data_IF_168868932959
#
_entry.id   IF_168868932959
#
_cell.length_a   1.000
_cell.length_b   1.000
_cell.length_c   1.000
_cell.angle_alpha   90.00
_cell.angle_beta   90.00
_cell.angle_gamma   90.00
#
_symmetry.space_group_name_H-M   'P 1'
#
loop_
_entity.id
_entity.type
_entity.pdbx_description
1 polymer ?
#
# COMPACT_ATOMS: atom_id res chain seq x y z
N UNK A 1 9.37 -22.48 0.48
CA UNK A 1 8.40 -22.14 0.15
C UNK A 1 8.31 -22.65 -1.42
N UNK A 2 6.71 -23.19 -1.65
CA UNK A 2 6.49 -23.31 -3.10
C UNK A 2 6.11 -22.59 -3.82
N UNK A 3 7.21 -21.71 -4.62
CA UNK A 3 6.65 -20.75 -5.43
C UNK A 3 5.99 -20.88 -6.79
N UNK A 4 4.57 -19.80 -6.85
CA UNK A 4 4.33 -20.05 -8.51
C UNK A 4 4.80 -19.20 -9.23
N UNK A 5 5.51 -20.31 -10.03
CA UNK A 5 6.25 -19.85 -11.29
C UNK A 5 5.77 -18.89 -12.67
N UNK A 6 4.08 -19.20 -12.70
CA UNK A 6 3.40 -18.63 -13.53
C UNK A 6 3.14 -17.04 -12.70
N UNK A 7 3.07 -16.79 -11.47
CA UNK A 7 3.37 -15.74 -10.89
C UNK A 7 4.54 -14.90 -10.44
N UNK A 8 5.48 -15.98 -10.34
CA UNK A 8 7.16 -14.99 -10.53
C UNK A 8 7.16 -14.16 -11.83
N UNK A 9 7.15 -15.23 -13.10
CA UNK A 9 7.00 -14.75 -14.41
C UNK A 9 6.46 -13.85 -14.80
N UNK A 10 4.81 -13.64 -14.38
CA UNK A 10 4.14 -12.45 -14.41
C UNK A 10 4.70 -11.11 -14.51
N UNK A 11 4.97 -11.31 -12.59
CA UNK A 11 5.56 -10.08 -12.19
C UNK A 11 7.00 -10.37 -12.51
N UNK A 12 7.91 -10.55 -12.68
CA UNK A 12 9.52 -10.24 -13.46
C UNK A 12 9.37 -9.15 -14.76
N UNK A 13 8.39 -9.48 -15.76
CA UNK A 13 7.84 -8.78 -16.60
C UNK A 13 6.69 -7.46 -16.48
N UNK A 14 6.18 -7.48 -15.76
CA UNK A 14 4.80 -6.23 -14.84
C UNK A 14 5.07 -4.99 -15.19
N UNK A 15 4.55 -4.10 -15.09
CA UNK A 15 4.77 -2.47 -15.02
C UNK A 15 5.40 -2.32 -13.65
N UNK A 16 5.76 -3.22 -13.01
CA UNK A 16 6.13 -2.58 -11.21
C UNK A 16 7.59 -1.68 -11.91
N UNK A 17 8.05 -0.89 -10.95
CA UNK A 17 8.99 -0.26 -11.17
C UNK A 17 10.02 -0.67 -11.29
N UNK A 18 11.56 -0.94 -12.06
CA UNK A 18 12.46 -1.34 -11.83
C UNK A 18 13.51 -0.31 -10.82
N UNK A 19 14.28 -0.95 -10.50
CA UNK A 19 15.20 -0.44 -9.29
C UNK A 19 16.52 -0.28 -9.99
N UNK A 20 17.02 -0.72 -11.00
CA UNK A 20 18.12 -1.87 -11.26
C UNK A 20 17.75 -2.78 -12.90
N UNK A 21 18.49 -2.08 -13.69
CA UNK A 21 18.57 -3.03 -15.32
C UNK A 21 19.96 -2.94 -15.73
N UNK A 22 19.92 -3.99 -16.57
CA UNK A 22 20.95 -4.41 -17.31
C UNK A 22 22.03 -5.39 -17.25
N UNK A 23 22.57 -5.50 -18.20
CA UNK A 23 23.60 -6.56 -18.49
C UNK A 23 25.05 -6.82 -17.93
N UNK A 24 24.59 -8.29 -17.35
CA UNK A 24 25.99 -8.60 -16.60
C UNK A 24 26.31 -9.98 -16.83
N UNK A 25 27.60 -10.43 -16.74
CA UNK A 25 27.99 -12.06 -16.81
C UNK A 25 27.97 -12.34 -15.72
N UNK A 26 27.36 -13.84 -16.14
CA UNK A 26 27.09 -14.95 -14.61
C UNK A 26 27.98 -15.73 -14.92
N UNK A 27 28.60 -16.31 -14.13
CA UNK A 27 29.46 -17.39 -13.94
C UNK A 27 28.53 -18.97 -13.81
N UNK A 28 28.32 -19.64 -14.56
CA UNK A 28 27.85 -20.70 -14.76
C UNK A 28 28.15 -21.39 -13.37
N UNK A 29 26.92 -22.12 -12.82
CA UNK A 29 27.43 -23.45 -11.57
C UNK A 29 27.86 -24.45 -11.89
N UNK A 30 27.65 -25.13 -13.27
CA UNK A 30 28.59 -26.57 -13.75
C UNK A 30 29.62 -26.22 -14.19
N UNK A 31 29.16 -25.57 -15.94
CA UNK A 31 30.09 -25.01 -16.37
C UNK A 31 30.46 -23.76 -16.00
N UNK A 32 31.84 -23.74 -15.34
CA UNK A 32 32.60 -22.19 -14.97
C UNK A 32 32.36 -21.33 -15.72
N UNK A 33 31.95 -21.73 -17.11
CA UNK A 33 32.10 -20.14 -18.22
C UNK A 33 31.61 -19.11 -17.62
N UNK A 34 31.13 -17.71 -17.96
CA UNK A 34 30.52 -16.46 -18.22
C UNK A 34 29.66 -16.36 -19.30
N UNK A 35 28.64 -16.24 -18.96
CA UNK A 35 27.10 -16.14 -19.90
C UNK A 35 26.60 -14.52 -19.57
N UNK A 36 26.85 -14.15 -20.17
CA UNK A 36 25.81 -12.44 -20.35
C UNK A 36 24.39 -12.72 -20.34
N UNK A 37 23.44 -11.95 -19.35
CA UNK A 37 22.72 -12.23 -18.89
C UNK A 37 21.94 -10.60 -18.59
N UNK A 38 20.68 -10.85 -19.04
CA UNK A 38 20.17 -9.66 -18.55
C UNK A 38 19.25 -9.78 -17.53
N UNK A 39 19.74 -8.63 -16.50
CA UNK A 39 19.45 -8.58 -15.18
C UNK A 39 18.53 -7.24 -14.78
N UNK A 40 17.41 -7.49 -14.09
CA UNK A 40 16.17 -7.15 -13.34
C UNK A 40 16.01 -6.86 -12.59
N UNK A 41 16.04 -6.24 -11.48
CA UNK A 41 15.54 -5.76 -9.97
C UNK A 41 14.46 -5.37 -9.74
N UNK A 42 13.36 -5.87 -8.76
CA UNK A 42 12.67 -5.55 -8.92
C UNK A 42 12.25 -5.43 -6.93
N UNK A 43 12.31 -4.75 -6.24
CA UNK A 43 12.42 -4.88 -4.95
C UNK A 43 13.57 -5.91 -4.48
N UNK A 44 13.20 -6.84 -3.48
CA UNK A 44 14.33 -7.53 -3.30
C UNK A 44 14.22 -8.76 -3.81
N UNK A 45 13.71 -8.96 -5.78
CA UNK A 45 14.13 -9.90 -6.49
C UNK A 45 14.34 -9.90 -7.57
N UNK A 46 15.69 -10.49 -7.79
CA UNK A 46 16.85 -9.96 -9.26
C UNK A 46 15.95 -11.28 -9.76
N UNK A 47 16.26 -10.70 -11.06
CA UNK A 47 15.63 -11.90 -11.93
C UNK A 47 16.65 -11.47 -13.66
N UNK A 48 17.01 -12.58 -13.84
CA UNK A 48 17.61 -12.92 -14.89
C UNK A 48 17.06 -13.51 -16.46
N UNK A 49 17.09 -12.64 -17.66
CA UNK A 49 16.68 -13.12 -18.74
C UNK A 49 18.28 -14.08 -20.04
N UNK A 50 17.81 -14.45 -20.62
CA UNK A 50 19.22 -14.70 -22.01
C UNK A 50 18.94 -13.44 -22.90
N UNK A 51 17.87 -12.65 -23.14
CA UNK A 51 17.79 -11.26 -23.76
C UNK A 51 16.77 -10.21 -23.01
N UNK A 52 16.99 -9.01 -23.23
CA UNK A 52 16.39 -7.93 -22.93
C UNK A 52 14.69 -7.97 -22.75
N UNK A 53 14.25 -8.51 -24.11
CA UNK A 53 12.94 -8.47 -24.05
C UNK A 53 12.29 -9.95 -24.21
N UNK A 54 12.69 -10.43 -23.39
CA UNK A 54 12.69 -12.13 -23.30
C UNK A 54 11.23 -11.86 -21.84
N UNK A 55 10.08 -12.91 -22.68
CA UNK A 55 9.14 -13.03 -21.82
C UNK A 55 8.92 -13.56 -20.31
N UNK A 56 10.43 -14.66 -20.26
CA UNK A 56 10.17 -15.88 -19.10
C UNK A 56 11.72 -15.79 -18.75
N UNK A 57 12.10 -15.18 -17.44
CA UNK A 57 12.80 -14.82 -16.82
C UNK A 57 13.84 -16.68 -16.83
N UNK A 58 15.00 -16.84 -16.98
CA UNK A 58 15.70 -18.17 -16.63
C UNK A 58 15.84 -18.09 -15.20
N UNK A 59 15.72 -17.22 -14.57
CA UNK A 59 15.80 -17.55 -12.63
C UNK A 59 15.47 -16.39 -12.18
N UNK A 60 15.50 -16.64 -10.93
CA UNK A 60 15.40 -15.19 -10.23
C UNK A 60 16.07 -15.62 -9.11
N UNK A 61 16.93 -14.73 -8.23
CA UNK A 61 17.53 -14.55 -6.95
C UNK A 61 17.28 -13.82 -6.13
N UNK A 62 16.48 -14.36 -4.97
CA UNK A 62 16.02 -13.80 -3.48
C UNK A 62 17.08 -12.90 -2.62
N UNK A 63 17.39 -11.58 -2.75
CA UNK A 63 18.26 -10.77 -2.02
C UNK A 63 17.98 -10.97 -0.37
N UNK A 64 17.23 -11.61 -0.05
CA UNK A 64 17.07 -11.77 1.41
C UNK A 64 18.44 -12.84 2.16
N UNK A 65 19.61 -12.22 3.18
CA UNK A 65 19.99 -13.21 4.02
C UNK A 65 21.03 -12.99 3.31
N UNK A 66 21.46 -12.47 2.19
CA UNK A 66 22.35 -12.51 1.24
C UNK A 66 23.66 -11.23 2.04
N UNK A 67 25.01 -11.67 1.41
CA UNK A 67 25.90 -10.14 1.27
C UNK A 67 26.35 -10.07 0.06
N UNK A 68 26.71 -9.07 -0.37
CA UNK A 68 27.77 -8.94 -1.77
C UNK A 68 29.05 -8.13 -1.49
N UNK A 69 30.04 -9.10 -2.12
CA UNK A 69 31.52 -9.04 -1.63
C UNK A 69 31.85 -8.98 -3.25
N UNK A 70 33.40 -8.02 -3.03
CA UNK A 70 34.19 -8.27 -4.26
C UNK A 70 34.68 -9.31 -4.72
N UNK A 71 34.84 -9.59 -5.69
CA UNK A 71 35.58 -11.68 -5.81
C UNK A 71 36.70 -11.10 -5.88
N UNK A 72 37.33 -12.36 -4.94
CA UNK A 72 38.64 -12.11 -4.80
C UNK A 72 39.59 -12.49 -6.55
N UNK A 73 39.16 -12.72 -7.28
CA UNK A 73 39.90 -13.12 -8.84
C UNK A 73 40.46 -11.77 -9.38
N UNK A 74 41.23 -11.45 -9.67
CA UNK A 74 42.26 -10.87 -10.54
C UNK A 74 41.87 -10.76 -11.54
N UNK A 75 41.74 -11.99 -12.47
CA UNK A 75 41.46 -12.49 -14.20
C UNK A 75 40.41 -11.68 -14.57
N UNK A 76 39.35 -11.49 -13.98
CA UNK A 76 37.40 -11.16 -14.08
C UNK A 76 37.50 -9.62 -13.51
N UNK A 77 37.91 -8.86 -14.14
CA UNK A 77 38.23 -7.30 -14.08
C UNK A 77 36.39 -6.88 -13.98
N UNK A 78 36.21 -6.48 -12.40
CA UNK A 78 35.25 -5.71 -12.34
C UNK A 78 33.86 -6.60 -11.97
N UNK A 79 33.91 -7.59 -11.21
CA UNK A 79 33.51 -8.80 -10.70
C UNK A 79 33.08 -8.80 -9.19
N UNK A 80 32.02 -9.24 -8.83
CA UNK A 80 31.25 -8.81 -7.91
C UNK A 80 30.42 -10.50 -6.91
N UNK A 81 30.31 -10.79 -5.97
CA UNK A 81 29.81 -12.25 -5.71
C UNK A 81 28.48 -11.58 -4.63
N UNK A 82 27.46 -12.46 -5.10
CA UNK A 82 26.17 -12.53 -3.77
C UNK A 82 26.51 -13.71 -3.24
N UNK A 83 26.48 -13.69 -1.99
CA UNK A 83 26.77 -14.59 -0.81
C UNK A 83 25.84 -15.11 0.12
N UNK A 84 25.26 -16.43 -0.17
CA UNK A 84 24.01 -16.29 0.75
C UNK A 84 25.00 -17.51 2.03
N UNK A 85 24.18 -16.78 3.36
CA UNK A 85 24.50 -17.49 4.78
C UNK A 85 22.98 -18.30 4.81
N UNK A 86 23.77 -19.75 4.85
CA UNK A 86 22.81 -20.85 4.33
C UNK A 86 22.98 -22.22 4.23
N UNK A 87 22.61 -23.37 4.33
CA UNK A 87 22.56 -25.12 3.81
C UNK A 87 22.93 -24.94 2.21
N UNK A 88 24.07 -24.98 1.80
CA UNK A 88 24.79 -25.14 0.67
C UNK A 88 25.45 -24.13 0.20
N UNK A 89 25.76 -23.05 0.81
CA UNK A 89 26.68 -21.99 0.86
C UNK A 89 26.26 -21.37 -0.78
N UNK A 90 25.26 -20.83 -1.34
CA UNK A 90 25.16 -21.10 -2.52
C UNK A 90 25.89 -19.52 -2.95
N UNK A 91 26.42 -19.03 -4.21
CA UNK A 91 27.08 -17.87 -4.43
C UNK A 91 26.66 -17.69 -6.04
N UNK A 92 26.85 -16.60 -6.23
CA UNK A 92 26.60 -16.07 -7.53
C UNK A 92 27.63 -15.06 -7.59
N UNK A 93 28.58 -15.69 -8.72
CA UNK A 93 29.31 -14.35 -9.50
C UNK A 93 29.09 -13.97 -10.48
N UNK A 94 28.84 -12.84 -10.52
CA UNK A 94 28.92 -11.38 -11.69
C UNK A 94 30.12 -10.60 -12.46
N UNK A 95 30.02 -10.27 -13.26
CA UNK A 95 30.85 -9.22 -14.16
C UNK A 95 30.22 -8.26 -14.40
N UNK A 96 30.47 -7.01 -14.25
CA UNK A 96 30.03 -5.83 -14.94
C UNK A 96 30.70 -6.04 -16.09
N UNK A 97 30.89 -4.60 -16.78
CA UNK A 97 31.75 -3.85 -17.86
C UNK A 97 32.31 -3.29 -17.67
N UNK A 98 32.23 -2.42 -16.47
CA UNK A 98 33.00 -1.65 -16.03
C UNK A 98 32.85 -0.99 -14.66
N UNK A 99 34.10 -0.54 -13.91
CA UNK A 99 34.16 -0.36 -12.45
C UNK A 99 32.53 0.81 -11.88
N UNK A 100 32.06 1.69 -12.82
CA UNK A 100 31.08 2.27 -12.09
C UNK A 100 29.74 1.56 -12.32
N UNK A 101 29.40 0.48 -13.05
CA UNK A 101 28.33 -0.33 -13.52
C UNK A 101 28.28 -1.32 -12.41
N UNK A 102 29.53 -1.40 -11.76
CA UNK A 102 30.12 -2.86 -10.78
C UNK A 102 29.36 -2.04 -9.48
N UNK A 103 30.25 -0.72 -9.38
CA UNK A 103 29.64 -0.02 -7.64
C UNK A 103 27.99 0.24 -7.91
N UNK A 104 27.22 0.37 -8.90
CA UNK A 104 25.61 0.77 -9.08
C UNK A 104 24.89 -0.75 -8.40
N UNK A 105 26.05 -1.58 -9.19
CA UNK A 105 25.43 -2.92 -9.00
C UNK A 105 25.19 -3.17 -7.81
N UNK A 106 26.53 -3.48 -6.91
CA UNK A 106 26.39 -3.58 -5.77
C UNK A 106 26.23 -2.78 -4.90
N UNK A 107 25.82 -1.29 -5.17
CA UNK A 107 24.96 -0.75 -4.07
C UNK A 107 23.56 -0.87 -4.15
N UNK A 108 22.92 -1.13 -5.59
CA UNK A 108 21.21 -1.68 -5.29
C UNK A 108 20.98 -2.94 -4.92
N UNK A 109 21.91 -3.93 -5.04
CA UNK A 109 21.80 -5.30 -4.50
C UNK A 109 22.10 -5.18 -3.25
N UNK A 110 22.88 -4.74 -2.16
CA UNK A 110 23.09 -4.39 -0.98
C UNK A 110 21.96 -3.63 -0.48
N UNK A 111 21.56 -2.64 -0.50
CA UNK A 111 20.23 -1.84 -0.41
C UNK A 111 18.89 -2.48 -0.87
N UNK A 112 18.62 -3.82 -1.56
CA UNK A 112 17.64 -4.30 -2.19
C UNK A 112 16.95 -5.07 -0.68
N UNK A 113 17.81 -5.70 0.05
CA UNK A 113 16.89 -6.70 1.58
C UNK A 113 16.31 -5.82 2.02
N UNK A 114 15.50 -6.77 3.03
CA UNK A 114 14.31 -5.85 4.28
C UNK A 114 15.04 -5.99 5.15
N UNK A 115 16.02 -6.41 5.67
CA UNK A 115 17.20 -5.99 6.93
C UNK A 115 17.78 -4.87 6.17
N UNK A 116 18.16 -4.06 5.58
CA UNK A 116 18.83 -3.09 4.82
C UNK A 116 17.62 -2.14 5.16
N UNK A 117 16.54 -2.52 4.98
CA UNK A 117 15.10 -1.27 4.52
C UNK A 117 14.67 -1.07 6.11
N UNK A 118 14.49 -2.24 7.20
CA UNK A 118 14.36 -2.08 8.78
C UNK A 118 15.76 -1.31 9.45
N UNK A 119 16.68 -1.33 9.03
CA UNK A 119 17.81 -0.62 9.59
C UNK A 119 17.59 0.94 9.14
N UNK A 120 17.61 0.74 7.41
CA UNK A 120 17.29 2.36 7.52
C UNK A 120 15.84 3.10 8.27
N UNK A 121 14.69 2.15 8.21
CA UNK A 121 13.34 2.91 9.20
C UNK A 121 13.91 2.88 10.94
N UNK A 122 15.16 2.13 11.20
CA UNK A 122 15.15 2.57 12.76
C UNK A 122 15.65 3.35 12.90
N UNK A 123 16.89 3.76 11.69
CA UNK A 123 17.57 4.83 11.99
C UNK A 123 17.07 6.39 11.99
N UNK A 124 16.01 6.43 10.88
CA UNK A 124 15.18 7.15 10.57
C UNK A 124 14.13 7.66 11.77
N UNK A 125 13.89 6.71 12.36
CA UNK A 125 12.79 7.25 13.80
C UNK A 125 13.97 7.51 14.82
N UNK A 126 15.39 7.37 14.92
CA UNK A 126 15.88 7.56 16.11
C UNK A 126 16.10 9.22 15.53
N UNK A 127 16.48 9.54 14.31
CA UNK A 127 16.75 10.91 14.17
C UNK A 127 15.24 12.07 14.34
N UNK A 128 14.05 11.36 14.24
CA UNK A 128 13.33 11.90 14.33
C UNK A 128 12.84 12.51 15.54
N UNK A 129 13.02 11.52 16.51
CA UNK A 129 12.73 11.16 18.32
C UNK A 129 14.15 12.27 18.90
N UNK A 130 15.57 12.51 17.87
CA UNK A 130 16.25 13.54 18.54
C UNK A 130 16.05 14.97 17.97
N UNK A 131 15.27 15.21 17.10
CA UNK A 131 14.63 16.71 16.19
C UNK A 131 13.31 16.83 17.51
N UNK A 132 12.58 16.03 17.88
CA UNK A 132 11.07 16.33 18.73
C UNK A 132 11.60 16.62 20.12
N UNK A 133 12.89 15.78 20.54
CA UNK A 133 13.46 16.05 22.03
C UNK A 133 13.90 17.61 21.98
N UNK A 134 14.42 17.96 20.56
CA UNK A 134 15.02 19.69 21.04
C UNK A 134 13.58 20.68 21.36
N UNK A 135 12.51 20.07 20.94
CA UNK A 135 11.57 21.19 20.66
C UNK A 135 11.30 21.65 22.16
N UNK A 136 11.26 20.68 23.04
CA UNK A 136 10.40 20.84 24.65
C UNK A 136 11.06 21.84 25.72
N UNK A 137 12.66 22.06 25.16
CA UNK A 137 12.69 22.72 26.56
C UNK A 137 12.58 24.49 26.70
N UNK A 138 12.00 24.71 26.19
CA UNK A 138 11.52 26.33 25.38
C UNK A 138 10.25 26.71 25.46
N UNK A 139 9.06 26.14 26.28
CA UNK A 139 7.70 26.54 26.29
C UNK A 139 7.62 27.18 27.48
N UNK A 140 6.93 28.75 27.47
CA UNK A 140 7.10 29.64 28.15
C UNK A 140 5.60 28.77 29.60
N UNK A 141 6.30 28.15 30.36
CA UNK A 141 5.31 27.92 31.94
C UNK A 141 4.20 29.15 32.00
N UNK A 142 3.20 28.79 31.50
CA UNK A 142 2.24 29.56 32.25
C UNK A 142 2.06 29.69 33.69
N UNK A 143 2.33 31.33 34.38
CA UNK A 143 2.23 30.95 35.45
C UNK A 143 1.18 30.30 36.57
N UNK A 144 1.18 29.51 37.58
CA UNK A 144 -0.08 29.33 38.50
C UNK A 144 -1.16 30.31 38.74
N UNK A 145 -2.38 30.17 37.82
CA UNK A 145 -3.41 31.16 37.59
C UNK A 145 -3.52 30.87 39.63
N UNK A 146 -3.59 32.40 40.05
CA UNK A 146 -4.13 32.61 41.12
C UNK A 146 -6.01 32.86 41.33
N UNK A 147 -6.06 31.78 42.34
CA UNK A 147 -7.71 32.18 42.22
C UNK A 147 -8.21 33.19 42.63
N UNK A 148 -9.48 33.64 42.00
CA UNK A 148 -9.46 34.72 42.65
C UNK A 148 -10.25 34.67 43.96
N UNK A 149 -9.98 35.67 45.32
CA UNK A 149 -10.74 35.13 46.16
C UNK A 149 -12.24 35.81 46.23
N UNK A 150 -13.03 36.00 45.45
CA UNK A 150 -14.66 36.18 44.77
C UNK A 150 -15.08 34.75 44.90
N UNK A 151 -14.18 33.41 44.11
CA UNK A 151 -14.82 32.23 43.58
C UNK A 151 -14.73 31.31 44.96
N UNK A 152 -14.96 31.71 46.25
CA UNK A 152 -14.82 30.66 47.60
C UNK A 152 -16.72 29.90 47.38
N UNK A 153 -16.83 29.46 47.01
CA UNK A 153 -18.43 28.15 47.12
C UNK A 153 -17.90 27.66 49.09
N UNK A 154 -18.60 28.14 49.37
CA UNK A 154 -19.34 27.64 51.18
C UNK A 154 -19.76 26.43 50.42
N UNK A 155 -19.29 25.61 51.19
CA UNK A 155 -19.52 24.13 51.78
C UNK A 155 -20.81 23.87 52.17
N UNK A 156 -21.77 22.95 51.83
CA UNK A 156 -22.79 22.33 52.70
C UNK A 156 -24.12 21.96 52.10
N UNK A 157 -24.71 20.86 51.74
CA UNK A 157 -25.69 20.45 51.88
C UNK A 157 -26.04 19.44 50.40
N UNK A 158 -26.22 18.49 50.35
CA UNK A 158 -27.16 17.53 49.45
C UNK A 158 -27.97 17.95 49.61
N UNK A 159 -29.11 17.69 48.65
CA UNK A 159 -30.27 16.58 48.36
C UNK A 159 -30.76 16.43 47.14
N UNK A 160 -30.56 15.09 46.98
CA UNK A 160 -32.20 14.25 45.91
C UNK A 160 -32.34 14.49 44.74
N UNK A 161 -32.46 13.76 43.65
CA UNK A 161 -33.40 13.60 42.95
C UNK A 161 -34.22 14.19 42.24
N UNK A 162 -34.63 14.74 41.18
CA UNK A 162 -35.61 14.31 40.23
C UNK A 162 -35.59 14.37 39.10
N UNK A 163 -36.35 13.52 38.23
CA UNK A 163 -35.83 13.21 37.19
C UNK A 163 -37.00 14.18 35.93
N UNK A 164 -36.56 14.94 35.37
CA UNK A 164 -37.27 15.33 34.21
C UNK A 164 -36.92 15.41 32.64
N UNK A 165 -37.45 14.33 32.09
CA UNK A 165 -37.24 14.18 30.11
C UNK A 165 -37.67 15.17 30.00
N UNK A 166 -36.95 15.88 29.11
CA UNK A 166 -36.82 17.03 27.78
C UNK A 166 -37.33 16.04 27.06
N UNK A 167 -38.68 15.84 26.47
CA UNK A 167 -39.02 16.19 25.49
C UNK A 167 -38.63 16.92 24.07
N UNK A 168 -38.43 16.50 22.70
CA UNK A 168 -37.82 17.06 21.52
C UNK A 168 -38.73 18.04 21.06
N UNK A 169 -38.67 19.37 20.58
CA UNK A 169 -39.62 19.65 19.85
C UNK A 169 -39.81 19.87 18.34
N UNK A 170 -41.21 19.49 17.88
CA UNK A 170 -41.21 19.04 16.40
C UNK A 170 -40.79 20.42 15.31
N UNK A 171 -40.20 20.48 14.64
CA UNK A 171 -40.31 21.55 13.65
C UNK A 171 -41.12 21.34 12.04
N UNK A 172 -42.01 21.55 11.74
CA UNK A 172 -42.63 21.44 11.12
C UNK A 172 -42.41 21.20 8.99
N UNK A 173 -42.95 20.57 7.99
CA UNK A 173 -42.28 20.70 6.57
C UNK A 173 -42.88 21.64 5.93
N UNK A 174 -41.97 22.49 5.40
CA UNK A 174 -41.84 23.08 4.20
C UNK A 174 -41.13 23.16 3.33
N UNK A 175 -42.02 23.00 1.79
CA UNK A 175 -41.62 23.32 0.53
C UNK A 175 -40.23 23.40 0.33
N UNK A 176 -40.06 22.06 -0.84
CA UNK A 176 -39.28 21.83 -1.88
C UNK A 176 -38.85 23.04 -2.91
N UNK A 177 -37.85 24.16 -3.00
CA UNK A 177 -37.53 24.56 -3.78
C UNK A 177 -35.83 25.45 -3.93
N UNK A 178 -35.02 24.67 -4.18
CA UNK A 178 -33.94 25.32 -4.87
C UNK A 178 -33.22 25.46 -3.63
N UNK A 179 -32.04 24.56 -3.69
CA UNK A 179 -30.87 25.23 -2.62
C UNK A 179 -29.35 24.31 -3.75
N UNK A 180 -28.34 25.13 -3.74
CA UNK A 180 -27.83 25.24 -5.38
C UNK A 180 -26.82 23.80 -5.24
N UNK A 181 -26.14 23.85 -6.06
CA UNK A 181 -24.90 22.87 -5.86
C UNK A 181 -23.91 23.17 -4.90
N UNK A 182 -23.36 22.16 -4.42
CA UNK A 182 -22.46 22.73 -3.52
C UNK A 182 -20.99 22.86 -4.48
N UNK A 183 -20.47 24.10 -4.46
CA UNK A 183 -18.83 24.23 -5.11
C UNK A 183 -18.13 23.57 -4.87
N UNK A 184 -17.22 23.41 -5.70
CA UNK A 184 -15.87 22.42 -5.00
C UNK A 184 -14.85 22.82 -4.30
N UNK A 185 -14.89 22.39 -2.68
CA UNK A 185 -14.16 23.24 -1.65
C UNK A 185 -12.51 23.53 -2.50
N UNK A 186 -12.32 24.64 -2.90
CA UNK A 186 -10.90 25.44 -3.10
C UNK A 186 -10.06 24.36 -1.77
N UNK A 187 -8.86 23.71 -2.12
CA UNK A 187 -8.10 22.63 -1.57
C UNK A 187 -6.88 23.74 -0.90
N UNK A 188 -6.92 25.16 -0.71
CA UNK A 188 -5.81 25.92 -0.17
C UNK A 188 -6.12 26.42 1.02
N UNK A 189 -6.80 25.34 2.14
CA UNK A 189 -6.67 25.80 3.35
C UNK A 189 -5.73 24.45 4.27
N UNK A 190 -4.83 25.51 5.07
CA UNK A 190 -3.68 24.98 6.03
C UNK A 190 -4.48 23.26 6.23
N UNK A 191 -3.69 21.91 6.00
CA UNK A 191 -4.28 20.85 6.28
C UNK A 191 -4.48 20.36 7.48
N UNK A 192 -3.82 20.98 8.44
CA UNK A 192 -3.44 20.82 10.04
C UNK A 192 -4.73 21.43 10.85
N UNK A 193 -5.84 21.84 10.75
CA UNK A 193 -7.22 22.43 11.25
C UNK A 193 -8.53 21.47 11.10
N UNK A 194 -8.55 20.58 10.05
CA UNK A 194 -9.41 20.21 9.87
C UNK A 194 -10.54 18.79 10.83
N UNK A 195 -11.44 19.01 11.66
CA UNK A 195 -11.85 18.38 12.20
C UNK A 195 -12.46 16.88 11.59
N UNK A 196 -12.12 15.76 12.66
CA UNK A 196 -12.29 14.69 12.22
C UNK A 196 -14.47 14.54 11.65
N UNK A 197 -15.02 16.16 12.27
CA UNK A 197 -16.56 16.05 12.26
C UNK A 197 -16.76 16.44 10.56
N UNK A 198 -15.83 17.12 10.24
CA UNK A 198 -16.05 18.36 8.78
C UNK A 198 -15.44 17.11 8.03
N UNK A 199 -14.63 16.16 8.34
CA UNK A 199 -14.69 15.30 7.10
C UNK A 199 -15.39 14.23 6.94
N UNK A 200 -16.22 13.61 8.40
CA UNK A 200 -17.30 12.99 7.89
C UNK A 200 -18.29 13.95 7.59
N UNK A 201 -18.89 14.73 7.66
CA UNK A 201 -19.87 15.47 7.16
C UNK A 201 -19.95 15.65 5.49
N UNK A 202 -18.39 15.92 5.32
CA UNK A 202 -18.43 16.46 3.89
C UNK A 202 -18.32 14.94 2.82
N UNK A 203 -17.35 13.99 3.24
CA UNK A 203 -17.45 12.59 2.54
C UNK A 203 -18.07 11.71 3.11
N UNK A 204 -18.45 11.30 4.14
CA UNK A 204 -19.49 10.81 4.99
C UNK A 204 -20.95 10.57 4.51
N UNK A 205 -21.53 11.07 3.53
CA UNK A 205 -22.56 11.48 2.77
C UNK A 205 -23.19 11.42 1.83
N UNK A 206 -21.94 11.33 1.37
CA UNK A 206 -21.83 10.84 -0.47
C UNK A 206 -21.69 9.54 -0.08
N UNK A 207 -20.32 9.11 0.93
CA UNK A 207 -20.28 7.16 0.85
C UNK A 207 -21.73 6.58 1.33
N UNK A 208 -22.40 7.42 1.94
CA UNK A 208 -23.38 6.98 2.60
C UNK A 208 -24.46 6.74 1.74
N UNK A 209 -24.93 7.73 0.34
CA UNK A 209 -25.71 7.42 -0.17
C UNK A 209 -25.39 6.49 -1.49
N UNK A 210 -24.21 6.64 -2.14
CA UNK A 210 -23.94 5.41 -2.90
C UNK A 210 -23.53 3.94 -2.46
N UNK A 211 -23.33 4.01 -1.11
CA UNK A 211 -23.77 2.47 -0.57
C UNK A 211 -25.76 2.46 -0.65
N UNK A 212 -26.12 3.09 0.02
CA UNK A 212 -27.67 2.78 -0.26
C UNK A 212 -28.43 2.95 -1.47
N UNK A 213 -28.00 3.38 -2.78
CA UNK A 213 -27.91 3.77 -4.19
C UNK A 213 -27.20 2.08 -4.70
N UNK A 214 -26.02 1.27 -4.12
CA UNK A 214 -25.59 0.02 -4.52
C UNK A 214 -26.72 -0.82 -4.04
N UNK A 215 -27.61 -1.03 -2.70
CA UNK A 215 -28.27 -1.38 -2.13
C UNK A 215 -29.63 -1.50 -2.97
N UNK A 216 -29.77 -0.85 -3.05
CA UNK A 216 -30.89 -0.46 -3.71
C UNK A 216 -31.16 -1.42 -5.22
N UNK A 217 -29.79 -0.77 -6.11
CA UNK A 217 -29.48 -1.69 -7.50
C UNK A 217 -29.77 -3.15 -7.04
N UNK A 218 -29.05 -3.66 -6.04
CA UNK A 218 -28.65 -5.38 -5.64
C UNK A 218 -30.43 -5.74 -5.33
N UNK A 219 -31.59 -4.88 -5.01
CA UNK A 219 -32.54 -5.23 -4.73
C UNK A 219 -33.69 -5.34 -5.87
N UNK A 220 -32.91 -4.27 -6.76
CA UNK A 220 -34.19 -4.56 -7.75
C UNK A 220 -33.45 -5.23 -9.34
N UNK A 221 -31.94 -5.66 -8.89
CA UNK A 221 -31.77 -7.01 -9.83
C UNK A 221 -32.18 -8.24 -9.30
N UNK A 222 -32.52 -8.26 -7.57
CA UNK A 222 -33.28 -9.42 -7.65
C UNK A 222 -34.59 -9.88 -7.40
N UNK A 223 -35.38 -9.13 -8.22
CA UNK A 223 -36.60 -8.69 -8.21
C UNK A 223 -37.00 -8.68 -10.07
N UNK A 224 -35.89 -8.49 -10.74
CA UNK A 224 -35.98 -8.58 -12.11
C UNK A 224 -35.97 -9.61 -12.72
N UNK A 225 -35.08 -10.77 -11.77
CA UNK A 225 -35.33 -11.75 -12.14
C UNK A 225 -36.46 -13.26 -11.50
N UNK A 226 -37.32 -12.55 -11.00
CA UNK A 226 -38.80 -13.64 -10.49
C UNK A 226 -39.98 -12.48 -11.47
N UNK A 227 -40.33 -12.84 -12.80
CA UNK A 227 -41.42 -12.51 -13.55
C UNK A 227 -41.47 -13.70 -14.11
N UNK A 228 -42.61 -14.07 -14.50
CA UNK A 228 -42.60 -15.76 -15.11
C UNK A 228 -43.43 -15.39 -16.68
N UNK A 229 -42.52 -15.85 -17.80
CA UNK A 229 -42.47 -15.64 -19.17
C UNK A 229 -44.27 -16.43 -19.18
N UNK A 230 -45.23 -15.60 -20.11
CA UNK A 230 -46.62 -16.08 -20.31
C UNK A 230 -45.72 -17.22 -21.66
N UNK A 231 -46.07 -18.15 -21.44
CA UNK A 231 -45.77 -19.42 -22.76
C UNK A 231 -47.17 -19.43 -22.72
N UNK A 232 -47.78 -19.26 -24.08
CA UNK A 232 -48.81 -19.48 -24.89
C UNK A 232 -49.31 -21.23 -25.61
N UNK A 233 -50.14 -21.86 -24.75
CA UNK A 233 -49.93 -23.51 -25.11
C UNK A 233 -50.92 -23.05 -26.54
N UNK A 234 -50.68 -23.61 -27.74
CA UNK A 234 -52.04 -24.06 -28.44
C UNK A 234 -52.46 -25.33 -28.00
N UNK A 235 -53.83 -25.87 -28.14
CA UNK A 235 -54.38 -27.13 -28.10
C UNK A 235 -55.48 -26.85 -29.26
N UNK A 236 -55.98 -28.24 -29.77
CA UNK A 236 -55.18 -29.45 -30.10
C UNK A 236 -56.42 -29.31 -31.63
N UNK A 237 -55.66 -29.89 -33.32
CA UNK A 237 -56.30 -30.80 -33.72
C UNK A 237 -55.99 -32.21 -34.41
N UNK A 238 -57.06 -33.27 -34.30
CA UNK A 238 -57.29 -34.19 -34.57
C UNK A 238 -57.33 -34.62 -35.63
N UNK A 239 -56.65 -35.18 -36.48
CA UNK A 239 -57.04 -35.27 -38.33
C UNK A 239 -58.18 -36.13 -38.13
N UNK A 240 -59.16 -36.67 -38.98
CA UNK A 240 -60.31 -37.06 -39.33
C UNK A 240 -60.14 -38.03 -40.84
N UNK A 241 -60.34 -39.66 -40.44
CA UNK A 241 -61.06 -40.45 -41.45
C UNK A 241 -59.78 -41.36 -41.40
N UNK A 242 -59.66 -42.17 -41.88
CA UNK A 242 -60.64 -43.19 -42.22
C UNK A 242 -61.59 -44.13 -41.38
#
# INVERSE_FOLDING_TARGET
MKINDKNLCSFATSMTPVDKEGYLTKRGDINKAFQKRWFVLKGNLLFYFEKRHDKEPVGVIILEGCTIELADNTEDAFSFKIMFHGPGNRSYILGAENQESMEQWMKSLACASYDYMKLMVAELQRQLDELDGTIVSDSPQVPPRRQNPFNRHHVGQQPQSLQHSITMPDIPPHNAAQINKPEPINTNTNRNKITFRELHNAYGRSILRDRTEFRYQLKQKTQTSLSPSHCSCPSPQLPLKC
#
